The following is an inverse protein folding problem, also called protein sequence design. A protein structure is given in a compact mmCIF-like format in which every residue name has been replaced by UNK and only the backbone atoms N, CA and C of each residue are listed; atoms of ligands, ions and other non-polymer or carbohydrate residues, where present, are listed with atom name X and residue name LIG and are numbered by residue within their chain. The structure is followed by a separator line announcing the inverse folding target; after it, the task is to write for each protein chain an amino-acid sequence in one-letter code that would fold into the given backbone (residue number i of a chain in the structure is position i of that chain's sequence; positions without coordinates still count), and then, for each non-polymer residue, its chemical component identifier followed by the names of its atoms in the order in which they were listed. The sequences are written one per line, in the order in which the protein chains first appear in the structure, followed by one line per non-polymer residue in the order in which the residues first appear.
data_IF_868658815088
#
_entry.id   IF_868658815088
#
_cell.length_a   1.000
_cell.length_b   1.000
_cell.length_c   1.000
_cell.angle_alpha   90.00
_cell.angle_beta   90.00
_cell.angle_gamma   90.00
#
_symmetry.space_group_name_H-M   'P 1'
#
loop_
_entity.id
_entity.type
_entity.pdbx_description
1 polymer ?
#
# COMPACT_ATOMS: atom_id res chain seq x y z
N UNK A 1 37.57 31.60 17.49
CA UNK A 1 37.61 30.56 18.29
C UNK A 1 37.25 29.62 17.00
N UNK A 2 36.06 29.90 16.07
CA UNK A 2 36.07 29.16 14.86
C UNK A 2 36.28 29.03 13.72
N UNK A 3 36.97 30.65 13.64
CA UNK A 3 37.57 31.03 12.58
C UNK A 3 39.58 30.40 12.30
N UNK A 4 39.60 29.96 13.72
CA UNK A 4 41.09 29.34 14.15
C UNK A 4 41.03 27.84 14.06
N UNK A 5 39.32 27.32 14.64
CA UNK A 5 39.19 26.20 14.34
C UNK A 5 39.74 25.27 15.73
N UNK A 6 39.78 26.08 16.81
CA UNK A 6 39.88 26.07 18.38
C UNK A 6 38.31 25.49 18.63
N UNK A 7 37.80 24.57 18.09
CA UNK A 7 36.37 24.03 18.67
C UNK A 7 36.34 23.41 19.79
N UNK A 8 37.27 23.69 20.89
CA UNK A 8 37.31 23.40 22.30
C UNK A 8 36.80 24.81 22.97
N UNK A 9 38.07 25.22 22.76
CA UNK A 9 37.85 26.98 23.54
C UNK A 9 36.98 27.72 22.52
N UNK A 10 35.96 27.10 21.52
CA UNK A 10 34.76 27.87 20.94
C UNK A 10 33.75 27.15 21.74
N UNK A 11 33.79 26.06 22.25
CA UNK A 11 32.56 25.78 23.16
C UNK A 11 32.75 26.25 25.06
N UNK A 12 33.47 26.38 25.08
CA UNK A 12 34.02 27.10 26.60
C UNK A 12 33.08 28.15 26.25
N UNK A 13 33.45 29.16 25.83
CA UNK A 13 33.24 30.87 24.83
C UNK A 13 31.76 31.11 24.97
N UNK A 14 30.93 29.93 24.12
CA UNK A 14 29.51 29.55 24.08
C UNK A 14 29.33 29.45 25.42
N UNK A 15 29.47 28.37 25.68
CA UNK A 15 28.78 27.98 27.02
C UNK A 15 28.82 29.13 27.97
N UNK A 16 29.76 29.60 28.00
CA UNK A 16 29.35 31.14 29.42
C UNK A 16 28.91 32.26 28.46
N UNK A 17 28.85 32.30 27.46
CA UNK A 17 27.80 33.67 27.38
C UNK A 17 26.59 32.81 27.06
N UNK A 18 26.09 31.54 26.61
CA UNK A 18 24.80 31.28 27.05
C UNK A 18 24.34 31.15 28.75
N UNK A 19 24.92 31.41 29.54
CA UNK A 19 25.15 31.31 30.97
C UNK A 19 24.97 33.25 31.29
N UNK A 20 25.63 34.11 30.42
CA UNK A 20 25.29 35.36 30.75
C UNK A 20 24.31 35.69 30.06
N UNK A 21 23.70 35.22 29.14
CA UNK A 21 22.41 35.71 28.29
C UNK A 21 21.23 35.12 28.55
N UNK A 22 21.14 34.01 29.39
CA UNK A 22 20.33 33.23 30.24
C UNK A 22 20.19 34.62 31.46
N UNK A 23 20.85 34.59 32.20
CA UNK A 23 20.83 35.77 33.24
C UNK A 23 20.18 36.72 32.92
N UNK A 24 20.67 37.15 31.94
CA UNK A 24 20.06 38.99 31.05
C UNK A 24 18.19 38.60 30.61
N UNK A 25 17.94 37.29 30.12
CA UNK A 25 16.46 37.34 30.01
C UNK A 25 17.30 37.15 28.64
N UNK A 26 17.80 37.24 27.81
CA UNK A 26 18.24 37.74 26.80
C UNK A 26 18.02 36.60 25.22
N UNK A 27 16.55 35.78 25.05
CA UNK A 27 15.99 34.72 25.11
C UNK A 27 16.77 34.50 23.25
N UNK A 28 16.74 35.80 22.65
CA UNK A 28 17.16 34.95 21.31
C UNK A 28 18.92 34.76 21.34
N UNK A 29 19.41 35.43 22.24
CA UNK A 29 20.90 35.93 22.31
C UNK A 29 21.77 34.35 23.04
N UNK A 30 20.91 33.59 23.41
CA UNK A 30 20.53 32.48 24.75
C UNK A 30 20.63 31.00 23.59
N UNK A 31 19.23 31.66 22.70
CA UNK A 31 19.07 30.62 21.71
C UNK A 31 20.54 30.29 20.97
N UNK A 32 20.77 31.53 20.10
CA UNK A 32 22.20 31.16 19.25
C UNK A 32 23.50 31.28 19.81
N UNK A 33 23.65 31.23 21.07
CA UNK A 33 24.47 30.92 21.84
C UNK A 33 24.64 29.25 21.93
N UNK A 34 23.53 29.06 22.35
CA UNK A 34 23.35 27.48 22.97
C UNK A 34 23.48 26.40 21.35
N UNK A 35 23.06 27.33 20.34
CA UNK A 35 23.22 26.83 18.63
C UNK A 35 24.52 26.87 17.82
N UNK A 36 25.83 27.90 18.81
CA UNK A 36 26.35 27.90 18.37
C UNK A 36 27.87 26.90 19.40
N UNK A 37 27.30 26.55 20.20
CA UNK A 37 27.79 25.51 21.24
C UNK A 37 27.25 24.14 21.00
N UNK A 38 26.31 23.98 20.25
CA UNK A 38 26.50 22.35 19.94
C UNK A 38 27.16 21.81 18.35
N UNK A 39 27.27 23.21 17.40
CA UNK A 39 27.69 23.14 16.68
C UNK A 39 29.05 23.12 16.74
N UNK A 40 30.28 23.87 17.94
CA UNK A 40 31.40 23.84 18.19
C UNK A 40 31.61 22.62 18.43
N UNK A 41 30.85 21.85 19.43
CA UNK A 41 30.73 20.26 20.12
C UNK A 41 31.00 19.43 18.87
N UNK A 42 29.96 19.39 17.80
CA UNK A 42 29.73 18.16 16.83
C UNK A 42 31.34 19.05 15.71
N UNK A 43 31.76 19.96 15.82
CA UNK A 43 32.93 20.28 14.72
C UNK A 43 34.11 19.68 15.64
N UNK A 44 34.38 19.94 16.98
CA UNK A 44 35.14 19.52 17.84
C UNK A 44 35.05 17.60 17.82
N UNK A 45 34.57 17.32 17.99
CA UNK A 45 34.30 15.44 17.68
C UNK A 45 34.25 15.22 15.93
N UNK A 46 33.84 15.76 15.16
CA UNK A 46 34.53 15.90 13.82
C UNK A 46 35.80 15.57 13.88
N UNK A 47 36.78 16.12 14.15
CA UNK A 47 37.85 16.50 14.18
C UNK A 47 39.01 15.46 14.92
N UNK A 48 38.08 15.18 16.31
CA UNK A 48 38.88 14.16 17.07
C UNK A 48 38.63 12.63 16.65
N UNK A 49 38.02 12.15 15.70
CA UNK A 49 37.82 11.09 15.25
C UNK A 49 37.35 9.84 15.70
N UNK A 50 37.67 9.93 17.33
CA UNK A 50 38.06 8.44 18.10
C UNK A 50 36.94 9.09 19.22
N UNK A 51 36.65 10.18 19.62
CA UNK A 51 35.53 10.72 20.27
C UNK A 51 34.50 10.28 20.65
N UNK A 52 33.67 9.69 21.61
CA UNK A 52 32.12 10.03 21.65
C UNK A 52 31.55 11.20 21.72
N UNK A 53 30.48 11.15 20.52
CA UNK A 53 29.29 12.36 19.82
C UNK A 53 28.94 12.52 20.99
N UNK A 54 29.31 14.28 21.29
CA UNK A 54 28.57 14.97 21.87
C UNK A 54 27.16 15.02 22.27
N UNK A 55 26.46 14.70 23.76
CA UNK A 55 24.99 14.91 23.48
C UNK A 55 24.47 15.92 22.82
N UNK A 56 23.02 15.75 22.05
CA UNK A 56 22.36 17.13 21.22
C UNK A 56 22.11 17.99 22.42
N UNK A 57 22.19 17.82 23.27
CA UNK A 57 21.18 19.02 24.40
C UNK A 57 21.72 20.32 23.87
N UNK A 58 22.69 20.76 23.80
CA UNK A 58 23.01 21.84 23.46
C UNK A 58 21.87 22.63 22.25
N UNK A 59 21.89 21.47 21.37
CA UNK A 59 21.01 21.91 20.05
C UNK A 59 19.65 21.87 19.99
N UNK A 60 19.26 20.65 21.52
CA UNK A 60 18.04 20.83 21.52
C UNK A 60 17.04 21.98 22.29
N UNK A 61 18.42 22.40 23.13
CA UNK A 61 17.90 23.62 24.01
C UNK A 61 17.60 24.81 23.09
N UNK A 62 18.69 25.50 22.18
CA UNK A 62 18.53 26.12 20.90
C UNK A 62 17.40 26.40 20.31
N UNK A 63 16.64 24.67 19.54
CA UNK A 63 15.40 24.75 18.94
C UNK A 63 13.85 25.24 20.00
N UNK A 64 14.50 24.32 21.24
CA UNK A 64 13.14 24.80 22.09
C UNK A 64 13.83 26.57 22.52
N UNK A 65 14.11 27.01 22.73
CA UNK A 65 14.24 28.34 22.70
C UNK A 65 13.99 29.49 21.81
N UNK A 66 13.89 28.68 20.12
CA UNK A 66 14.04 29.39 18.98
C UNK A 66 12.44 29.30 18.89
N UNK A 67 11.90 27.98 19.46
CA UNK A 67 10.31 27.87 18.91
C UNK A 67 9.23 28.91 20.36
N UNK A 68 9.69 29.17 20.81
CA UNK A 68 9.22 30.14 22.12
C UNK A 68 8.90 31.71 21.37
N UNK A 69 10.25 32.06 20.96
CA UNK A 69 10.54 33.42 20.35
C UNK A 69 9.02 33.31 19.05
N UNK A 70 8.20 34.61 18.55
CA UNK A 70 7.46 35.04 17.87
C UNK A 70 7.76 34.58 16.82
N UNK A 71 9.07 34.35 16.10
CA UNK A 71 9.76 34.63 14.68
C UNK A 71 10.62 33.55 14.67
N UNK A 72 10.76 32.60 15.76
CA UNK A 72 12.01 31.34 15.96
C UNK A 72 12.11 30.37 15.14
N UNK A 73 10.81 29.84 14.74
CA UNK A 73 10.89 28.75 14.13
C UNK A 73 11.62 28.68 12.46
N UNK A 74 11.84 29.90 12.05
CA UNK A 74 12.70 29.62 10.84
C UNK A 74 14.23 29.64 11.46
N UNK A 75 14.65 29.89 12.75
CA UNK A 75 15.68 29.74 13.19
C UNK A 75 16.02 28.22 13.72
N UNK A 76 14.69 27.74 14.56
CA UNK A 76 15.13 26.18 14.76
C UNK A 76 15.26 25.77 13.53
N UNK A 77 14.23 25.73 12.30
CA UNK A 77 14.67 25.28 11.12
C UNK A 77 15.40 24.97 11.09
N UNK A 78 16.53 25.95 10.48
CA UNK A 78 18.19 26.84 10.00
C UNK A 78 18.71 25.67 10.94
N UNK A 79 18.77 25.82 12.28
CA UNK A 79 19.53 24.96 13.29
C UNK A 79 19.54 23.52 13.18
N UNK A 80 18.05 22.98 12.80
CA UNK A 80 18.04 21.64 12.65
C UNK A 80 18.48 21.40 11.35
N UNK A 81 18.50 21.65 9.81
CA UNK A 81 18.66 21.57 8.88
C UNK A 81 20.57 21.24 9.05
N UNK A 82 21.26 22.56 9.64
CA UNK A 82 22.59 22.81 9.62
C UNK A 82 23.25 21.48 10.47
N UNK A 83 22.40 20.79 11.59
CA UNK A 83 22.98 20.38 12.60
C UNK A 83 23.08 18.72 11.68
N UNK A 84 21.31 18.20 11.34
CA UNK A 84 21.52 17.35 10.33
C UNK A 84 22.78 17.16 9.26
N UNK A 85 22.09 18.28 8.66
CA UNK A 85 24.02 18.02 7.48
C UNK A 85 24.93 17.32 7.43
N UNK A 86 25.79 18.39 9.08
CA UNK A 86 26.90 18.00 10.03
C UNK A 86 26.92 16.29 10.20
N UNK A 87 25.89 15.90 10.97
CA UNK A 87 25.58 14.58 11.75
C UNK A 87 25.80 13.43 10.07
N UNK A 88 25.02 14.21 8.91
CA UNK A 88 25.04 13.02 7.53
C UNK A 88 26.60 13.42 7.34
N UNK A 89 27.40 13.91 7.38
CA UNK A 89 28.67 14.18 6.88
C UNK A 89 29.27 13.36 7.74
N UNK A 90 29.19 13.25 8.63
CA UNK A 90 29.63 12.26 10.05
C UNK A 90 29.08 10.54 10.02
N UNK A 91 28.09 10.40 8.79
CA UNK A 91 27.82 9.57 9.39
C UNK A 91 26.81 8.87 10.15
N UNK A 92 26.20 9.55 11.19
CA UNK A 92 25.50 9.79 12.75
C UNK A 92 23.84 9.84 11.76
N UNK A 93 23.68 8.43 11.68
CA UNK A 93 22.16 8.85 10.87
C UNK A 93 20.66 8.48 12.02
N UNK A 94 21.46 7.84 12.83
CA UNK A 94 20.00 7.88 13.87
C UNK A 94 19.93 9.42 14.58
N UNK A 95 21.25 10.22 14.65
CA UNK A 95 20.69 11.64 14.88
C UNK A 95 19.98 12.51 13.68
N UNK A 96 20.80 12.48 12.53
CA UNK A 96 20.18 12.91 11.41
C UNK A 96 18.66 12.31 11.10
N UNK A 97 18.00 11.48 11.39
CA UNK A 97 16.91 11.02 11.69
C UNK A 97 15.87 11.97 12.30
N UNK A 98 16.62 12.00 13.57
CA UNK A 98 16.12 12.81 15.13
C UNK A 98 15.89 14.11 14.74
N UNK A 99 16.84 14.81 14.23
CA UNK A 99 17.00 16.40 13.82
C UNK A 99 15.76 16.37 13.06
N UNK A 100 16.10 15.70 11.74
CA UNK A 100 14.68 15.96 10.48
C UNK A 100 13.61 15.76 10.81
N UNK A 101 13.23 14.97 11.83
CA UNK A 101 12.13 14.79 12.40
C UNK A 101 11.19 15.60 13.61
N UNK A 102 12.08 15.99 14.00
CA UNK A 102 12.15 17.21 14.87
C UNK A 102 11.68 18.67 14.39
N UNK A 103 12.85 18.96 13.06
CA UNK A 103 12.68 19.95 12.26
C UNK A 103 11.06 19.92 11.77
N UNK A 104 10.74 18.80 11.53
CA UNK A 104 9.26 18.71 10.61
C UNK A 104 7.97 19.11 11.66
N UNK A 105 8.51 19.50 12.74
CA UNK A 105 7.12 19.77 13.81
C UNK A 105 7.46 21.21 13.66
N UNK A 106 8.33 21.64 12.95
CA UNK A 106 8.32 23.65 13.18
C UNK A 106 8.28 24.28 11.75
N UNK A 107 7.58 23.41 10.51
CA UNK A 107 7.70 23.98 9.39
C UNK A 107 6.22 23.55 8.85
N UNK A 108 6.43 24.82 7.57
CA UNK A 108 5.32 24.90 6.30
C UNK A 108 5.01 22.98 6.28
N UNK A 109 4.14 22.58 5.50
CA UNK A 109 3.51 21.21 5.27
C UNK A 109 4.46 20.39 3.95
N UNK A 110 4.85 21.63 2.56
CA UNK A 110 5.40 21.00 2.10
C UNK A 110 7.38 20.85 2.69
N UNK A 111 7.57 21.81 3.56
CA UNK A 111 9.33 21.21 3.80
C UNK A 111 8.88 20.23 5.38
N UNK A 112 8.25 20.12 5.47
CA UNK A 112 7.55 18.76 6.34
C UNK A 112 7.61 17.84 5.94
N UNK A 113 7.37 17.79 4.56
CA UNK A 113 7.10 16.43 3.70
C UNK A 113 8.28 16.17 3.57
N UNK A 114 9.20 17.29 2.72
CA UNK A 114 10.87 16.36 2.42
C UNK A 114 11.47 16.41 3.80
N UNK A 115 11.59 16.71 4.88
CA UNK A 115 11.87 16.55 6.39
C UNK A 115 11.55 15.04 6.57
N UNK A 116 10.30 14.79 6.97
CA UNK A 116 10.32 13.18 7.18
C UNK A 116 10.62 12.38 6.19
N UNK A 117 10.39 12.71 4.81
CA UNK A 117 11.54 12.20 3.65
C UNK A 117 12.79 11.48 4.39
N UNK A 118 13.53 12.82 4.12
CA UNK A 118 15.17 13.03 4.74
C UNK A 118 15.09 12.15 5.96
N UNK A 119 14.25 12.25 7.17
CA UNK A 119 14.48 10.87 8.21
C UNK A 119 14.25 10.08 7.69
N UNK A 120 13.28 9.21 6.76
CA UNK A 120 13.38 8.04 6.12
C UNK A 120 14.24 7.71 5.76
N UNK A 121 14.86 7.88 4.65
CA UNK A 121 16.22 7.78 4.37
C UNK A 121 17.38 7.06 5.34
N UNK A 122 17.42 7.88 6.09
CA UNK A 122 18.48 8.50 7.15
C UNK A 122 18.18 6.87 8.16
N UNK A 123 16.55 6.41 8.43
CA UNK A 123 16.44 5.33 9.44
C UNK A 123 16.73 4.15 8.35
N UNK A 124 17.25 4.24 6.85
CA UNK A 124 17.08 3.13 6.04
C UNK A 124 19.04 3.10 6.14
N UNK A 125 19.66 4.54 6.11
CA UNK A 125 21.17 4.32 5.96
C UNK A 125 21.86 3.64 7.44
N UNK A 126 21.22 3.51 8.61
CA UNK A 126 21.87 3.64 9.88
C UNK A 126 22.65 1.93 9.76
N UNK A 127 23.44 1.14 10.47
CA UNK A 127 24.14 0.26 10.63
C UNK A 127 23.16 -0.85 10.59
N UNK A 128 22.14 -0.94 11.33
CA UNK A 128 20.92 -1.58 11.40
C UNK A 128 19.92 -1.09 10.91
N UNK A 129 19.24 -1.37 9.69
CA UNK A 129 18.41 -0.43 9.14
C UNK A 129 16.71 -0.41 9.70
N UNK A 130 16.61 0.83 9.92
CA UNK A 130 15.02 0.87 11.09
C UNK A 130 13.96 0.83 9.93
N UNK A 131 13.57 -0.01 9.24
CA UNK A 131 12.77 0.30 7.91
C UNK A 131 11.19 0.56 8.84
N UNK A 132 10.72 -0.19 9.32
CA UNK A 132 9.42 0.09 9.70
C UNK A 132 9.35 1.60 10.18
N UNK A 133 10.22 2.49 10.89
CA UNK A 133 10.29 3.88 11.23
C UNK A 133 10.16 4.55 9.83
N UNK A 134 11.38 4.22 8.80
CA UNK A 134 11.14 4.67 7.43
C UNK A 134 9.90 4.69 6.86
N UNK A 135 9.20 3.50 6.73
CA UNK A 135 8.15 3.16 6.17
C UNK A 135 6.67 4.27 7.07
N UNK A 136 6.67 4.23 8.50
CA UNK A 136 6.00 5.33 8.97
C UNK A 136 6.13 6.59 8.52
N UNK A 137 7.27 6.91 8.49
CA UNK A 137 8.11 8.21 8.06
C UNK A 137 7.32 8.76 6.63
N UNK A 138 7.90 8.18 6.04
CA UNK A 138 7.16 7.87 4.48
C UNK A 138 5.57 8.36 4.23
N UNK A 139 5.16 7.88 4.92
CA UNK A 139 3.45 7.78 4.86
C UNK A 139 3.08 9.21 5.67
N UNK A 140 3.51 9.49 6.59
CA UNK A 140 3.26 10.76 6.64
C UNK A 140 4.08 11.93 5.95
N UNK A 141 5.00 11.30 5.46
CA UNK A 141 5.63 12.49 4.25
C UNK A 141 4.40 12.53 2.51
N UNK A 142 3.83 11.58 2.48
CA UNK A 142 3.06 11.27 1.33
C UNK A 142 1.44 12.00 1.78
N UNK A 143 1.16 12.12 3.21
CA UNK A 143 -0.07 12.71 3.46
C UNK A 143 -0.13 14.01 4.02
N UNK A 144 1.36 14.66 3.81
CA UNK A 144 1.95 16.27 3.17
C UNK A 144 2.01 16.66 1.87
N UNK A 145 2.65 15.67 1.59
CA UNK A 145 2.38 16.27 0.29
C UNK A 145 1.15 16.10 -0.62
N UNK A 146 0.20 14.97 -0.29
CA UNK A 146 -0.83 14.98 -0.71
C UNK A 146 -1.85 16.52 -0.65
N UNK A 147 -1.72 16.85 0.70
CA UNK A 147 -2.30 18.26 1.52
C UNK A 147 -1.50 19.20 0.40
N UNK A 148 -0.12 19.58 0.11
CA UNK A 148 0.17 20.25 -0.53
C UNK A 148 0.09 20.28 -2.22
N UNK A 149 -1.14 19.08 -2.69
CA UNK A 149 -1.14 18.99 -4.03
C UNK A 149 0.31 18.44 -4.72
N UNK A 150 1.07 18.16 -3.97
CA UNK A 150 2.13 17.53 -4.78
C UNK A 150 1.73 15.75 -4.84
N UNK A 151 1.10 15.60 -6.06
CA UNK A 151 0.80 14.35 -6.25
C UNK A 151 1.56 13.07 -6.46
N UNK A 152 3.01 13.74 -7.52
CA UNK A 152 3.79 12.67 -7.47
C UNK A 152 4.97 12.06 -6.69
N UNK A 153 4.87 13.31 -5.63
CA UNK A 153 6.05 12.83 -4.47
C UNK A 153 5.09 12.48 -3.23
N UNK A 154 3.67 12.44 -3.37
CA UNK A 154 2.81 11.51 -2.86
C UNK A 154 2.80 10.17 -3.08
N UNK A 155 2.44 10.14 -4.19
CA UNK A 155 2.52 8.93 -5.27
C UNK A 155 3.87 7.77 -4.91
N UNK A 156 5.18 8.56 -4.87
CA UNK A 156 6.42 7.73 -4.57
C UNK A 156 6.26 7.53 -3.53
N UNK A 157 5.94 8.04 -2.17
CA UNK A 157 6.37 7.97 -0.77
C UNK A 157 4.99 6.85 -0.52
N UNK A 158 3.56 6.81 -1.02
CA UNK A 158 3.30 5.75 -0.90
C UNK A 158 3.54 4.58 -1.14
N UNK A 159 3.95 4.24 -2.22
CA UNK A 159 4.21 3.21 -2.95
C UNK A 159 5.74 2.35 -2.35
N UNK A 160 6.74 3.52 -1.89
CA UNK A 160 8.20 2.61 -0.90
C UNK A 160 7.29 2.30 0.10
N UNK A 161 6.53 2.86 0.87
CA UNK A 161 5.55 2.47 2.14
C UNK A 161 4.46 1.28 1.76
N UNK A 162 4.08 1.04 0.71
CA UNK A 162 3.06 -0.19 0.82
C UNK A 162 4.11 -1.02 0.16
N UNK A 163 5.29 -1.05 -0.30
CA UNK A 163 5.95 -2.43 -0.50
C UNK A 163 6.41 -2.93 1.04
N UNK A 164 7.16 -1.71 1.88
CA UNK A 164 7.33 -2.13 3.10
C UNK A 164 6.03 -3.03 3.78
N UNK A 165 4.84 -2.53 3.92
CA UNK A 165 3.69 -2.98 4.57
C UNK A 165 2.82 -4.28 3.65
N UNK A 166 3.20 -4.48 2.47
CA UNK A 166 2.40 -5.14 1.90
C UNK A 166 2.54 -6.86 2.63
N UNK A 167 3.38 -7.30 3.43
CA UNK A 167 3.37 -8.59 4.33
C UNK A 167 3.34 -8.37 5.28
N UNK A 168 3.48 -7.21 6.40
CA UNK A 168 3.93 -6.83 7.51
C UNK A 168 2.57 -6.44 8.26
N UNK A 169 1.46 -5.17 7.52
CA UNK A 169 0.74 -4.77 8.33
C UNK A 169 -0.45 -4.27 7.15
N UNK A 170 -1.45 -5.22 6.47
CA UNK A 170 -2.42 -5.10 6.08
C UNK A 170 -2.94 -3.63 5.91
N UNK A 171 -3.61 -3.27 6.80
CA UNK A 171 -4.45 -1.82 6.81
C UNK A 171 -3.72 -0.72 6.63
N UNK A 172 -2.35 -0.79 6.75
CA UNK A 172 -1.37 0.03 6.14
C UNK A 172 -1.08 0.16 5.19
N UNK A 173 -0.95 -1.03 4.44
CA UNK A 173 -1.05 -1.48 2.83
C UNK A 173 -2.21 -1.24 2.44
N UNK A 174 -3.26 -1.19 3.03
CA UNK A 174 -4.40 -1.05 2.17
C UNK A 174 -4.68 0.34 2.25
N UNK A 175 -4.79 1.02 2.88
CA UNK A 175 -4.73 2.82 3.22
C UNK A 175 -3.77 3.37 2.00
N UNK A 176 -2.72 2.85 1.85
CA UNK A 176 -1.66 3.48 1.28
C UNK A 176 -2.27 3.06 -0.72
N UNK A 177 -2.16 1.86 -1.00
CA UNK A 177 -3.29 1.38 -1.87
C UNK A 177 -4.15 2.76 -2.26
N UNK A 178 -5.27 2.34 -1.61
CA UNK A 178 -6.71 3.06 -1.28
C UNK A 178 -6.04 4.39 -1.57
N UNK A 179 -5.00 5.22 -1.25
CA UNK A 179 -4.74 6.90 -1.37
C UNK A 179 -3.85 7.13 -2.74
N UNK A 180 -3.33 5.62 -3.16
CA UNK A 180 -2.33 5.90 -4.53
C UNK A 180 -3.38 5.47 -5.74
N UNK A 181 -4.55 5.13 -5.45
CA UNK A 181 -6.02 4.83 -6.57
C UNK A 181 -6.32 6.34 -6.63
N UNK A 182 -6.60 7.19 -5.44
CA UNK A 182 -6.99 8.38 -5.47
C UNK A 182 -6.48 9.05 -5.90
N UNK A 183 -5.49 9.28 -5.66
CA UNK A 183 -4.13 10.13 -6.55
C UNK A 183 -3.99 10.29 -7.73
N UNK A 184 -4.20 8.69 -8.29
CA UNK A 184 -3.66 8.50 -9.70
C UNK A 184 -4.88 8.49 -10.51
N UNK A 185 -6.08 8.75 -10.08
CA UNK A 185 -7.57 8.54 -10.56
C UNK A 185 -7.69 10.31 -10.74
N UNK A 186 -7.08 11.07 -9.46
CA UNK A 186 -7.47 12.48 -9.94
C UNK A 186 -6.40 13.07 -11.12
N UNK A 187 -5.68 12.19 -11.55
CA UNK A 187 -4.41 12.39 -12.58
C UNK A 187 -5.25 11.80 -14.18
N UNK A 188 -6.60 11.35 -14.34
CA UNK A 188 -7.18 10.56 -14.94
C UNK A 188 -6.27 9.10 -15.86
N UNK A 189 -5.44 8.83 -14.92
CA UNK A 189 -4.91 7.05 -15.36
C UNK A 189 -5.53 6.03 -14.33
N UNK A 190 -6.83 5.95 -15.17
CA UNK A 190 -7.92 5.23 -14.43
C UNK A 190 -7.34 3.70 -14.29
N UNK A 191 -6.92 3.30 -15.63
CA UNK A 191 -6.50 1.28 -15.75
C UNK A 191 -4.95 1.24 -13.98
N UNK A 192 -4.43 2.64 -14.33
CA UNK A 192 -3.46 2.21 -13.06
C UNK A 192 -4.39 2.16 -11.72
N UNK A 193 -5.25 3.37 -11.77
CA UNK A 193 -6.02 3.31 -10.29
C UNK A 193 -6.66 2.11 -9.87
N UNK A 194 -7.56 1.53 -10.85
CA UNK A 194 -7.92 -0.10 -10.51
C UNK A 194 -6.97 -0.78 -10.38
N UNK A 195 -6.05 -0.75 -10.86
CA UNK A 195 -4.98 -1.72 -10.36
C UNK A 195 -4.72 -1.98 -8.64
N UNK A 196 -4.60 -0.70 -8.52
CA UNK A 196 -4.52 -0.22 -6.91
C UNK A 196 -6.29 -0.66 -5.96
N UNK A 197 -6.85 -0.41 -6.73
CA UNK A 197 -8.06 -1.06 -5.83
C UNK A 197 -8.54 -2.28 -5.70
N UNK A 198 -8.11 -3.07 -6.91
CA UNK A 198 -8.61 -4.67 -6.88
C UNK A 198 -7.61 -5.40 -5.71
N UNK A 199 -6.84 -5.28 -5.49
CA UNK A 199 -5.70 -6.07 -4.33
C UNK A 199 -6.95 -5.92 -2.84
N UNK A 200 -7.70 -4.39 -2.51
CA UNK A 200 -8.31 -3.52 -1.51
C UNK A 200 -9.90 -4.91 -1.62
N UNK A 201 -9.83 -5.47 -3.01
CA UNK A 201 -11.18 -6.09 -2.73
C UNK A 201 -11.24 -7.87 -2.63
N UNK A 202 -9.81 -8.03 -2.27
CA UNK A 202 -9.15 -9.61 -2.44
C UNK A 202 -8.41 -9.76 -0.79
N UNK A 203 -8.94 -8.60 0.03
CA UNK A 203 -7.92 -8.47 1.48
C UNK A 203 -8.94 -9.86 2.26
N UNK A 204 -7.91 -10.66 2.85
CA UNK A 204 -8.23 -11.29 4.32
C UNK A 204 -8.35 -11.08 5.21
N UNK A 205 -8.34 -9.41 5.66
CA UNK A 205 -8.42 -8.86 6.54
C UNK A 205 -10.30 -8.68 7.47
N UNK A 206 -10.42 -8.92 8.87
CA UNK A 206 -11.75 -8.92 9.18
C UNK A 206 -11.90 -7.30 9.26
N UNK A 207 -13.19 -7.02 8.56
CA UNK A 207 -13.66 -6.27 8.08
C UNK A 207 -13.37 -4.61 9.01
N UNK A 208 -12.37 -3.85 8.09
CA UNK A 208 -12.32 -2.51 8.30
C UNK A 208 -13.77 -2.12 7.36
N UNK A 209 -15.28 -2.05 7.49
CA UNK A 209 -16.07 -1.68 6.99
C UNK A 209 -16.06 -0.86 5.79
N UNK A 210 -15.51 0.33 6.44
CA UNK A 210 -15.39 1.48 5.51
C UNK A 210 -14.72 1.65 4.43
N UNK A 211 -13.52 1.20 4.44
CA UNK A 211 -12.90 1.13 3.62
C UNK A 211 -12.90 0.69 2.47
N UNK A 212 -13.07 -0.38 2.46
CA UNK A 212 -13.61 -2.16 1.69
C UNK A 212 -14.75 -1.24 1.10
N UNK A 213 -16.33 -0.64 1.71
CA UNK A 213 -17.29 0.01 1.01
C UNK A 213 -16.54 1.18 0.05
N UNK A 214 -16.10 2.01 0.57
CA UNK A 214 -15.24 3.07 -0.75
C UNK A 214 -14.49 2.42 -1.87
N UNK A 215 -13.98 1.33 -1.12
CA UNK A 215 -13.10 0.85 -2.77
C UNK A 215 -14.45 0.55 -3.66
N UNK A 216 -15.37 -0.36 -3.23
CA UNK A 216 -16.19 -0.96 -3.96
C UNK A 216 -16.91 0.17 -4.62
N UNK A 217 -17.59 1.01 -3.85
CA UNK A 217 -17.92 2.27 -5.00
C UNK A 217 -17.15 3.03 -5.73
N UNK A 218 -15.92 3.13 -5.57
CA UNK A 218 -15.08 3.63 -6.33
C UNK A 218 -14.64 2.66 -7.65
N UNK A 219 -14.80 1.23 -7.28
CA UNK A 219 -14.70 0.77 -8.59
C UNK A 219 -15.55 0.53 -9.29
N UNK A 220 -16.96 0.30 -8.36
CA UNK A 220 -17.72 0.40 -9.31
C UNK A 220 -18.10 1.40 -10.39
N UNK A 221 -18.00 2.71 -9.38
CA UNK A 221 -17.91 4.21 -10.24
C UNK A 221 -17.36 4.35 -11.57
N UNK A 222 -16.18 3.86 -11.14
CA UNK A 222 -14.60 3.82 -12.60
C UNK A 222 -15.65 2.79 -13.76
N UNK A 223 -15.78 1.96 -12.87
CA UNK A 223 -15.95 0.55 -13.95
C UNK A 223 -17.75 0.85 -14.98
N UNK A 224 -18.42 1.74 -14.33
CA UNK A 224 -19.63 2.35 -15.22
C UNK A 224 -19.29 3.29 -15.74
N UNK A 225 -18.29 4.26 -15.42
CA UNK A 225 -17.30 5.41 -16.36
C UNK A 225 -16.99 4.77 -17.72
N UNK A 226 -16.62 3.97 -17.47
CA UNK A 226 -15.15 3.90 -18.68
C UNK A 226 -15.72 2.09 -18.89
N UNK A 227 -16.40 1.17 -18.48
CA UNK A 227 -17.13 0.22 -19.39
C UNK A 227 -16.10 -1.22 -19.45
N UNK A 228 -15.46 -1.04 -17.93
CA UNK A 228 -14.09 -2.00 -17.99
C UNK A 228 -14.25 -3.34 -17.14
N UNK A 229 -14.07 -3.91 -18.20
CA UNK A 229 -14.64 -5.80 -17.15
C UNK A 229 -13.24 -6.32 -16.23
N UNK A 230 -13.65 -6.38 -14.84
CA UNK A 230 -12.89 -6.85 -13.82
C UNK A 230 -12.82 -8.12 -13.45
N UNK A 231 -11.59 -8.88 -13.29
CA UNK A 231 -11.49 -10.04 -13.05
C UNK A 231 -12.00 -10.58 -11.20
N UNK A 232 -12.78 -11.07 -11.11
CA UNK A 232 -12.94 -10.95 -9.46
C UNK A 232 -12.88 -12.31 -8.90
N UNK A 233 -12.21 -12.53 -7.71
CA UNK A 233 -12.38 -14.00 -7.03
C UNK A 233 -13.52 -14.19 -6.43
N UNK A 234 -14.49 -14.25 -6.41
CA UNK A 234 -15.73 -14.65 -6.10
C UNK A 234 -15.78 -16.01 -6.20
N UNK A 235 -15.97 -16.58 -7.23
CA UNK A 235 -16.10 -17.86 -7.55
C UNK A 235 -15.11 -18.59 -7.85
N UNK A 236 -14.51 -19.77 -6.59
CA UNK A 236 -13.95 -20.36 -6.48
C UNK A 236 -13.57 -21.74 -7.47
N UNK A 237 -12.88 -21.54 -8.97
CA UNK A 237 -12.88 -22.44 -9.65
C UNK A 237 -12.11 -23.47 -9.59
N UNK A 238 -11.51 -23.59 -8.68
CA UNK A 238 -10.76 -25.10 -8.08
C UNK A 238 -11.70 -25.92 -7.50
N UNK A 239 -13.13 -25.73 -7.25
CA UNK A 239 -14.00 -26.24 -6.36
C UNK A 239 -15.22 -26.31 -6.78
N UNK A 240 -15.67 -25.86 -8.39
CA UNK A 240 -16.68 -25.82 -9.29
C UNK A 240 -16.33 -27.21 -9.93
N UNK A 241 -17.19 -27.86 -9.89
CA UNK A 241 -17.58 -29.12 -10.48
C UNK A 241 -19.03 -29.15 -11.64
N UNK A 242 -18.62 -30.47 -12.27
CA UNK A 242 -20.27 -30.75 -13.06
C UNK A 242 -20.26 -31.97 -12.24
N UNK A 243 -21.85 -31.80 -11.70
CA UNK A 243 -22.50 -32.72 -11.21
C UNK A 243 -22.95 -34.23 -11.86
N UNK A 244 -22.61 -35.02 -11.65
CA UNK A 244 -23.13 -36.11 -12.70
C UNK A 244 -24.18 -36.96 -12.43
N UNK A 245 -25.24 -37.45 -13.02
CA UNK A 245 -26.67 -38.98 -12.89
C UNK A 245 -25.23 -39.44 -11.98
N UNK A 246 -26.13 -40.35 -10.92
CA UNK A 246 -25.87 -41.28 -10.23
C UNK A 246 -25.60 -42.53 -11.09
N UNK A 247 -25.57 -42.69 -12.52
CA UNK A 247 -25.45 -43.87 -13.11
C UNK A 247 -24.36 -43.98 -13.95
N UNK A 248 -23.62 -42.93 -13.95
CA UNK A 248 -22.05 -42.50 -15.34
C UNK A 248 -20.78 -43.14 -14.31
N UNK A 249 -20.08 -44.25 -14.32
CA UNK A 249 -19.15 -44.96 -13.77
C UNK A 249 -17.79 -43.73 -14.93
N UNK A 250 -17.86 -43.67 -16.16
CA UNK A 250 -16.89 -43.08 -17.11
C UNK A 250 -16.22 -42.20 -16.71
N UNK A 251 -14.99 -41.51 -16.67
CA UNK A 251 -14.23 -40.47 -16.26
C UNK A 251 -14.35 -39.28 -17.05
N UNK A 252 -15.16 -39.37 -18.29
CA UNK A 252 -15.50 -38.18 -19.06
C UNK A 252 -17.30 -38.54 -19.26
N UNK A 253 -18.07 -37.25 -18.54
CA UNK A 253 -19.35 -37.37 -18.92
C UNK A 253 -19.53 -36.45 -19.91
N UNK A 254 -20.56 -37.88 -20.63
CA UNK A 254 -21.41 -37.68 -21.76
C UNK A 254 -22.65 -37.03 -21.16
N UNK A 255 -22.86 -36.22 -22.43
CA UNK A 255 -24.26 -35.64 -21.82
C UNK A 255 -25.03 -35.72 -22.94
N UNK A 256 -26.47 -35.82 -23.48
CA UNK A 256 -26.91 -35.83 -24.30
C UNK A 256 -26.94 -34.49 -25.29
N UNK A 257 -27.19 -33.93 -26.06
CA UNK A 257 -27.61 -32.89 -26.92
C UNK A 257 -28.52 -32.12 -26.53
N UNK A 258 -29.08 -31.06 -25.81
CA UNK A 258 -29.88 -30.31 -25.48
C UNK A 258 -30.36 -30.94 -23.93
N UNK A 259 -29.70 -31.59 -23.15
CA UNK A 259 -29.83 -32.37 -21.74
C UNK A 259 -29.57 -31.07 -21.10
N UNK A 260 -30.33 -30.90 -20.06
CA UNK A 260 -29.59 -30.01 -18.89
C UNK A 260 -28.31 -30.56 -18.13
N UNK A 261 -26.92 -29.78 -18.46
CA UNK A 261 -26.15 -30.13 -17.59
C UNK A 261 -26.02 -29.48 -16.15
N UNK A 262 -26.03 -30.21 -14.65
CA UNK A 262 -25.85 -29.75 -13.83
C UNK A 262 -24.20 -29.05 -13.52
N UNK A 263 -23.95 -27.77 -13.25
CA UNK A 263 -22.78 -27.33 -12.59
C UNK A 263 -22.79 -26.47 -11.22
N UNK A 264 -22.07 -27.58 -10.45
CA UNK A 264 -22.21 -26.41 -9.27
C UNK A 264 -21.13 -25.48 -8.91
N UNK A 265 -21.28 -24.25 -8.57
CA UNK A 265 -20.25 -23.28 -9.15
C UNK A 265 -20.45 -23.09 -7.46
N UNK A 266 -19.15 -23.23 -6.47
CA UNK A 266 -18.43 -22.81 -5.36
C UNK A 266 -18.05 -21.06 -5.37
N UNK A 267 -19.13 -20.35 -4.47
CA UNK A 267 -18.82 -19.22 -4.29
C UNK A 267 -18.15 -18.70 -3.09
N UNK A 268 -17.05 -17.41 -2.98
CA UNK A 268 -16.82 -17.26 -1.41
C UNK A 268 -17.10 -15.88 -1.80
N UNK A 269 -17.53 -14.75 -0.50
CA UNK A 269 -17.66 -13.34 -0.26
C UNK A 269 -16.37 -13.44 0.45
N UNK A 270 -15.09 -12.48 -0.16
CA UNK A 270 -14.56 -12.37 0.85
C UNK A 270 -14.26 -10.96 1.48
N UNK A 271 -15.55 -10.54 1.35
CA UNK A 271 -15.65 -9.07 1.71
C UNK A 271 -16.66 -9.03 3.00
N UNK A 272 -15.99 -7.64 3.87
CA UNK A 272 -17.15 -7.85 5.27
C UNK A 272 -18.40 -7.23 4.95
N UNK A 273 -18.69 -7.29 3.80
CA UNK A 273 -19.98 -6.49 3.32
C UNK A 273 -21.04 -7.50 2.51
N UNK A 274 -22.62 -7.50 2.48
CA UNK A 274 -23.31 -8.10 1.93
C UNK A 274 -23.24 -7.65 0.24
N UNK A 275 -22.35 -8.80 -0.44
CA UNK A 275 -23.05 -8.41 -1.69
C UNK A 275 -24.04 -9.11 -3.01
N UNK A 276 -23.98 -8.52 -3.60
CA UNK A 276 -25.32 -9.03 -4.86
C UNK A 276 -24.51 -9.30 -5.62
N UNK A 277 -24.53 -10.72 -6.25
CA UNK A 277 -23.88 -11.24 -7.97
C UNK A 277 -25.32 -11.00 -8.38
N UNK A 278 -25.40 -10.42 -9.61
CA UNK A 278 -26.71 -10.81 -10.59
C UNK A 278 -26.33 -10.69 -11.87
N UNK A 279 -27.09 -11.16 -12.45
CA UNK A 279 -26.42 -11.90 -14.38
C UNK A 279 -25.66 -13.14 -14.29
N UNK A 280 -25.36 -13.83 -13.49
CA UNK A 280 -24.54 -14.99 -13.50
C UNK A 280 -24.64 -16.21 -14.46
N UNK A 281 -23.96 -15.52 -15.40
CA UNK A 281 -23.73 -16.54 -16.33
C UNK A 281 -22.81 -17.54 -17.04
N UNK A 282 -22.45 -18.62 -17.77
CA UNK A 282 -21.47 -19.58 -17.80
C UNK A 282 -21.11 -19.65 -19.30
N UNK A 283 -20.29 -19.42 -19.65
CA UNK A 283 -19.40 -19.51 -21.08
C UNK A 283 -18.47 -20.79 -21.40
N UNK A 284 -18.81 -21.35 -22.35
CA UNK A 284 -18.35 -22.45 -22.83
C UNK A 284 -18.06 -22.26 -24.04
N UNK A 285 -16.33 -23.18 -24.30
CA UNK A 285 -15.53 -23.18 -25.06
C UNK A 285 -15.01 -24.94 -25.76
N UNK A 286 -15.51 -24.74 -27.05
CA UNK A 286 -14.67 -26.12 -27.67
C UNK A 286 -13.51 -26.47 -26.64
N UNK A 287 -13.34 -27.74 -27.02
CA UNK A 287 -11.97 -28.49 -26.52
C UNK A 287 -11.62 -29.32 -27.24
N UNK A 288 -10.28 -29.63 -27.37
CA UNK A 288 -9.88 -31.16 -27.65
C UNK A 288 -10.13 -32.17 -27.10
N UNK A 289 -10.00 -33.64 -27.00
CA UNK A 289 -9.84 -34.24 -26.60
C UNK A 289 -8.89 -35.13 -25.51
N UNK A 290 -7.65 -34.18 -25.45
CA UNK A 290 -6.76 -33.96 -25.04
C UNK A 290 -7.23 -32.59 -23.96
N UNK A 291 -8.33 -32.10 -23.93
CA UNK A 291 -8.95 -30.69 -22.99
C UNK A 291 -8.40 -29.30 -23.03
N UNK A 292 -7.24 -28.96 -24.20
CA UNK A 292 -7.00 -28.17 -24.96
C UNK A 292 -8.12 -27.10 -25.43
N UNK A 293 -8.10 -25.75 -24.85
CA UNK A 293 -9.27 -25.30 -25.09
C UNK A 293 -9.26 -24.34 -26.51
N UNK A 294 -9.97 -24.67 -27.39
CA UNK A 294 -10.26 -23.78 -28.40
C UNK A 294 -11.02 -22.60 -28.49
N UNK A 295 -10.67 -21.59 -29.41
CA UNK A 295 -11.42 -20.44 -29.26
C UNK A 295 -12.39 -20.17 -29.73
N UNK A 296 -13.14 -21.18 -30.31
CA UNK A 296 -14.08 -21.54 -30.89
C UNK A 296 -15.61 -21.22 -29.67
N UNK A 297 -16.59 -20.72 -29.54
CA UNK A 297 -17.67 -20.20 -28.23
C UNK A 297 -18.63 -21.73 -29.03
N UNK A 298 -18.82 -22.10 -27.48
CA UNK A 298 -20.25 -23.48 -27.76
C UNK A 298 -21.38 -22.89 -27.70
N UNK A 299 -22.17 -22.94 -28.17
CA UNK A 299 -23.71 -22.16 -28.50
C UNK A 299 -24.56 -23.05 -26.96
N UNK A 300 -24.65 -22.47 -26.10
CA UNK A 300 -25.37 -23.22 -24.49
C UNK A 300 -26.25 -22.14 -24.28
N UNK A 301 -27.47 -22.58 -23.71
CA UNK A 301 -28.44 -21.84 -22.98
C UNK A 301 -28.01 -22.05 -21.40
N UNK A 302 -27.64 -21.11 -20.72
CA UNK A 302 -27.26 -20.85 -18.99
C UNK A 302 -28.23 -19.92 -18.81
N UNK A 303 -28.91 -20.24 -18.11
CA UNK A 303 -30.27 -19.44 -17.60
C UNK A 303 -29.16 -18.41 -16.49
N UNK A 304 -29.67 -17.17 -16.12
CA UNK A 304 -29.11 -16.21 -15.77
C UNK A 304 -29.99 -16.54 -13.89
N UNK A 305 -28.67 -16.56 -13.01
CA UNK A 305 -29.20 -16.47 -11.40
C UNK A 305 -28.50 -15.24 -10.87
N UNK A 306 -29.51 -14.75 -9.84
CA UNK A 306 -29.14 -13.91 -8.77
C UNK A 306 -28.72 -14.45 -7.45
N UNK A 307 -27.54 -14.35 -7.07
CA UNK A 307 -26.96 -15.01 -5.68
C UNK A 307 -26.45 -13.61 -4.65
N UNK A 308 -27.10 -13.82 -4.02
CA UNK A 308 -26.35 -12.63 -2.37
C UNK A 308 -25.74 -13.58 -1.71
N UNK A 309 -24.85 -12.79 -1.35
CA UNK A 309 -23.90 -12.94 -0.22
C UNK A 309 -23.66 -12.27 0.59
N UNK A 310 -23.72 -13.14 2.14
CA UNK A 310 -23.16 -12.17 3.18
C UNK A 310 -21.73 -12.56 3.64
N UNK A 311 -21.63 -11.72 4.15
CA UNK A 311 -19.94 -11.07 4.77
C UNK A 311 -19.36 -12.76 4.99
N UNK A 312 -18.02 -12.83 4.24
CA UNK A 312 -17.78 -14.09 4.69
C UNK A 312 -18.17 -15.10 4.18
N UNK A 313 -19.70 -15.31 3.41
CA UNK A 313 -20.34 -16.40 3.29
C UNK A 313 -19.15 -17.45 2.10
N UNK A 314 -19.48 -18.67 2.02
CA UNK A 314 -19.20 -19.66 1.30
C UNK A 314 -20.63 -20.42 0.90
N UNK A 315 -20.59 -20.68 0.11
CA UNK A 315 -21.82 -20.81 -1.05
C UNK A 315 -21.88 -21.53 -2.36
N UNK A 316 -22.50 -22.96 -2.15
CA UNK A 316 -22.48 -23.56 -3.37
C UNK A 316 -23.84 -23.16 -3.69
N UNK A 317 -23.36 -22.67 -5.42
CA UNK A 317 -24.98 -22.62 -6.53
C UNK A 317 -24.96 -23.61 -7.20
N UNK A 318 -25.81 -24.34 -7.77
CA UNK A 318 -26.07 -25.44 -8.75
C UNK A 318 -26.87 -24.69 -9.86
N UNK A 319 -25.91 -24.21 -11.07
CA UNK A 319 -26.40 -23.59 -12.39
C UNK A 319 -26.80 -25.12 -13.47
N UNK A 320 -27.78 -24.88 -14.09
CA UNK A 320 -28.09 -25.89 -15.16
C UNK A 320 -27.61 -25.48 -16.19
N UNK A 321 -27.25 -25.73 -17.46
CA UNK A 321 -26.91 -25.49 -18.58
C UNK A 321 -27.40 -26.31 -19.58
N UNK A 322 -27.67 -26.21 -20.91
CA UNK A 322 -28.17 -26.86 -21.94
C UNK A 322 -26.84 -26.35 -23.14
N UNK A 323 -26.74 -27.61 -23.51
CA UNK A 323 -25.41 -27.65 -25.14
C UNK A 323 -26.03 -27.94 -25.82
N UNK A 324 -26.17 -27.51 -27.31
CA UNK A 324 -26.53 -27.34 -28.52
C UNK A 324 -25.98 -28.16 -29.55
N UNK A 325 -24.42 -27.77 -29.42
CA UNK A 325 -23.21 -28.23 -30.38
C UNK A 325 -22.37 -29.57 -29.72
N UNK A 326 -22.24 -30.62 -30.85
CA UNK A 326 -21.79 -31.69 -30.46
C UNK A 326 -20.17 -31.90 -30.06
N UNK A 327 -19.71 -32.64 -29.46
CA UNK A 327 -18.17 -32.78 -28.88
C UNK A 327 -18.01 -32.29 -28.01
N UNK A 328 -16.45 -32.09 -27.65
CA UNK A 328 -15.50 -31.66 -26.34
C UNK A 328 -16.10 -30.02 -25.77
N UNK A 329 -16.98 -29.81 -24.90
CA UNK A 329 -17.11 -28.59 -24.40
C UNK A 329 -16.37 -28.50 -23.17
N UNK A 330 -16.17 -26.94 -22.36
CA UNK A 330 -15.59 -26.80 -21.58
C UNK A 330 -16.21 -25.55 -21.03
N UNK A 331 -16.24 -25.79 -19.68
CA UNK A 331 -16.44 -24.12 -19.24
C UNK A 331 -15.22 -23.35 -19.36
N UNK A 332 -15.31 -22.06 -19.98
CA UNK A 332 -14.20 -21.39 -20.29
C UNK A 332 -14.30 -20.17 -18.94
N UNK A 333 -15.38 -19.19 -18.74
CA UNK A 333 -15.08 -18.46 -17.85
C UNK A 333 -16.61 -17.87 -17.32
N UNK A 334 -16.85 -17.22 -16.61
CA UNK A 334 -18.21 -16.52 -15.93
C UNK A 334 -18.63 -15.39 -16.07
N UNK A 335 -19.49 -14.63 -16.19
CA UNK A 335 -19.54 -13.31 -16.57
C UNK A 335 -20.88 -12.54 -15.18
N UNK A 336 -20.96 -11.87 -14.63
CA UNK A 336 -22.02 -11.98 -13.50
C UNK A 336 -21.46 -10.04 -13.51
N UNK A 337 -22.73 -9.60 -12.76
CA UNK A 337 -22.66 -8.40 -12.12
C UNK A 337 -22.47 -8.13 -10.88
N UNK A 338 -21.45 -7.39 -10.51
CA UNK A 338 -21.62 -6.60 -9.07
C UNK A 338 -21.90 -5.89 -8.69
N UNK A 339 -22.84 -6.51 -7.76
CA UNK A 339 -24.21 -4.89 -6.91
C UNK A 339 -24.80 -4.26 -8.02
N UNK A 340 -24.99 -4.46 -8.86
CA UNK A 340 -26.09 -4.18 -10.19
C UNK A 340 -24.70 -3.00 -11.38
N UNK A 341 -24.14 -3.19 -11.08
CA UNK A 341 -23.17 -2.28 -11.74
C UNK A 341 -21.69 -2.18 -12.42
N UNK A 342 -20.65 -3.43 -11.73
CA UNK A 342 -19.92 -3.91 -12.08
C UNK A 342 -19.93 -5.17 -13.07
N UNK A 343 -19.54 -5.22 -14.32
CA UNK A 343 -19.49 -6.58 -15.03
C UNK A 343 -18.47 -6.85 -14.81
N UNK A 344 -18.73 -8.43 -14.24
CA UNK A 344 -17.12 -9.02 -13.97
C UNK A 344 -16.90 -9.83 -15.21
N UNK A 345 -15.46 -9.97 -15.50
CA UNK A 345 -15.30 -11.47 -16.22
C UNK A 345 -14.21 -12.36 -15.29
N UNK A 346 -14.95 -13.61 -15.11
CA UNK A 346 -13.82 -14.59 -14.48
C UNK A 346 -13.60 -15.55 -15.13
N UNK A 347 -11.93 -15.81 -15.65
CA UNK A 347 -11.67 -17.22 -16.13
C UNK A 347 -11.79 -18.18 -15.30
N UNK A 348 -12.63 -19.69 -15.77
CA UNK A 348 -12.53 -20.72 -14.82
C UNK A 348 -11.25 -21.72 -14.75
N UNK A 349 -10.82 -21.03 -15.89
CA UNK A 349 -9.33 -22.12 -16.33
C UNK A 349 -8.79 -22.26 -15.22
N UNK A 350 -8.30 -23.46 -14.98
CA UNK A 350 -6.66 -23.85 -13.71
C UNK A 350 -5.69 -23.64 -14.67
N UNK A 351 -4.90 -22.47 -13.49
CA UNK A 351 -3.72 -22.36 -14.22
C UNK A 351 -3.16 -23.17 -13.22
N UNK A 352 -2.39 -23.99 -13.65
CA UNK A 352 -1.64 -24.74 -12.57
C UNK A 352 -1.39 -26.66 -12.99
N UNK A 353 0.23 -27.31 -12.37
CA UNK A 353 0.15 -28.56 -12.85
C UNK A 353 -1.28 -29.31 -12.45
N UNK A 354 -1.98 -30.33 -13.66
CA UNK A 354 -3.04 -30.98 -12.94
C UNK A 354 -2.31 -31.81 -11.96
N UNK A 355 -3.54 -31.83 -11.44
CA UNK A 355 -3.51 -32.73 -9.94
C UNK A 355 -3.22 -34.45 -10.38
N UNK A 356 -2.38 -34.93 -10.47
CA UNK A 356 -1.82 -36.14 -10.72
C UNK A 356 -3.02 -37.10 -9.96
N UNK A 357 -3.75 -37.74 -11.06
CA UNK A 357 -5.26 -38.18 -10.13
C UNK A 357 -4.39 -39.70 -10.51
N UNK A 358 -3.53 -40.46 -11.28
CA UNK A 358 -3.79 -41.64 -11.09
C UNK A 358 -2.23 -41.90 -10.69
N UNK A 359 -2.03 -43.40 -10.35
CA UNK A 359 -0.86 -44.08 -9.78
C UNK A 359 0.31 -44.04 -10.28
N UNK A 360 0.35 -43.97 -11.79
CA UNK A 360 1.49 -43.91 -12.22
C UNK A 360 1.87 -42.26 -12.66
N UNK A 361 0.95 -41.36 -12.52
CA UNK A 361 1.11 -39.77 -12.52
C UNK A 361 1.66 -39.28 -11.08
N UNK A 362 1.94 -40.19 -10.37
CA UNK A 362 2.62 -39.49 -8.64
C UNK A 362 4.15 -40.24 -8.44
#
# INVERSE_FOLDING_TARGET
AIHVRDYRLASTMYDAAYRDYEEDQAAMYSACASEMLGLAQVLHASLSRKGPMPPPSAYLRACDEYVKLRTGEFYALRASVLYAALLNDMQKYDMVAMASFRAAQFTDEIVRALLLEQASMAYLRMERPHTRRSAASLLQAASQYEACGQKHLALRCYTCAANYYKTRCTYLYDHALFKMAFLVHNSGRIDEALSYLLPLLHGSLPPIDELHLRAIESVAKYAHEHRVTLPSPFIVAERCCILRPPSSYNDNPCISLNEPCRIELFLVNPLGVRVSLTDVRLHFSRAQRDGTALSSPVEADAPVQDVILEPNERRSVVCSARIFTDGYARVSHATYTLSRVLHVHQSLQKLGPRLQTTVEQR
#
